data_IF_533084193555
#
_entry.id   IF_533084193555
#
_cell.length_a   1.000
_cell.length_b   1.000
_cell.length_c   1.000
_cell.angle_alpha   90.00
_cell.angle_beta   90.00
_cell.angle_gamma   90.00
#
_symmetry.space_group_name_H-M   'P 1'
#
loop_
_entity.id
_entity.type
_entity.pdbx_description
1 polymer ?
#
# COMPACT_ATOMS: atom_id res chain seq x y z
N UNK A 1 -15.56 -17.79 -7.72
CA UNK A 1 -15.99 -16.03 -7.40
C UNK A 1 -17.27 -16.09 -6.21
N UNK A 2 -17.27 -15.36 -5.24
CA UNK A 2 -17.90 -15.29 -4.52
C UNK A 2 -19.64 -15.31 -4.75
N UNK A 3 -20.18 -15.66 -3.77
CA UNK A 3 -21.75 -15.98 -3.86
C UNK A 3 -22.20 -14.34 -3.49
N UNK A 4 -23.34 -13.58 -3.26
CA UNK A 4 -23.79 -12.74 -2.62
C UNK A 4 -23.84 -12.20 -1.41
N UNK A 5 -24.41 -13.59 -0.69
CA UNK A 5 -24.20 -13.51 0.76
C UNK A 5 -22.88 -14.00 1.33
N UNK A 6 -21.39 -14.59 1.02
CA UNK A 6 -20.56 -14.02 0.95
C UNK A 6 -19.72 -12.83 1.05
N UNK A 7 -20.31 -12.29 -0.14
CA UNK A 7 -19.97 -10.92 -0.71
C UNK A 7 -20.34 -10.06 0.77
N UNK A 8 -21.85 -10.08 0.93
CA UNK A 8 -22.24 -8.90 1.94
C UNK A 8 -21.51 -9.47 3.43
N UNK A 9 -21.32 -10.63 3.50
CA UNK A 9 -20.83 -11.14 5.31
C UNK A 9 -19.21 -9.92 4.99
N UNK A 10 -18.71 -10.30 3.89
CA UNK A 10 -17.17 -10.05 4.18
C UNK A 10 -17.28 -8.26 4.15
N UNK A 11 -18.28 -7.81 3.31
CA UNK A 11 -18.43 -6.47 3.89
C UNK A 11 -18.62 -5.90 4.79
N UNK A 12 -19.95 -6.58 5.40
CA UNK A 12 -20.00 -6.58 7.42
C UNK A 12 -18.81 -6.27 7.89
N UNK A 13 -17.64 -7.55 7.49
CA UNK A 13 -16.67 -7.50 8.29
C UNK A 13 -15.93 -6.19 7.96
N UNK A 14 -15.68 -5.64 6.79
CA UNK A 14 -14.61 -4.62 6.78
C UNK A 14 -15.62 -3.55 7.80
N UNK A 15 -16.89 -3.35 7.63
CA UNK A 15 -17.81 -1.87 7.80
C UNK A 15 -17.22 -2.02 9.67
N UNK A 16 -17.22 -3.31 10.57
CA UNK A 16 -17.13 -3.57 11.64
C UNK A 16 -15.90 -3.20 12.51
N UNK A 17 -14.88 -3.42 11.03
CA UNK A 17 -12.97 -3.04 11.04
C UNK A 17 -13.63 -1.68 11.28
N UNK A 18 -13.84 -0.89 10.16
CA UNK A 18 -13.66 0.39 10.17
C UNK A 18 -14.51 1.59 10.94
N UNK A 19 -15.87 1.09 11.70
CA UNK A 19 -16.51 1.47 12.44
C UNK A 19 -15.84 1.16 13.92
N UNK A 20 -14.75 0.62 14.45
CA UNK A 20 -14.16 -0.60 14.98
C UNK A 20 -15.17 -0.54 16.43
N UNK A 21 -16.49 -1.67 15.47
CA UNK A 21 -17.45 -1.94 16.23
C UNK A 21 -17.01 -2.93 17.20
N UNK A 22 -17.67 -3.47 18.17
CA UNK A 22 -17.22 -4.34 19.16
C UNK A 22 -17.68 -5.75 18.85
N UNK A 23 -16.51 -6.30 18.12
CA UNK A 23 -16.08 -7.85 18.04
C UNK A 23 -15.43 -8.47 19.13
N UNK A 24 -15.53 -9.55 18.97
CA UNK A 24 -15.23 -10.99 19.65
C UNK A 24 -14.20 -11.44 19.05
N UNK A 25 -13.87 -11.52 17.77
CA UNK A 25 -12.45 -11.21 17.15
C UNK A 25 -11.81 -10.00 16.03
N UNK A 26 -11.16 -10.46 15.72
CA UNK A 26 -10.80 -9.48 14.31
C UNK A 26 -10.81 -9.48 13.14
N UNK A 27 -10.84 -8.62 12.21
CA UNK A 27 -10.81 -8.79 10.95
C UNK A 27 -9.64 -10.07 10.27
N UNK A 28 -9.71 -11.22 9.54
CA UNK A 28 -8.58 -11.62 9.27
C UNK A 28 -9.07 -11.94 7.80
N UNK A 29 -7.23 -11.96 7.28
CA UNK A 29 -7.28 -12.08 6.09
C UNK A 29 -6.23 -12.93 5.22
N UNK A 30 -5.54 -13.49 4.81
CA UNK A 30 -4.45 -14.31 3.88
C UNK A 30 -3.73 -13.31 2.56
N UNK A 31 -2.45 -13.20 3.15
CA UNK A 31 -1.84 -12.92 2.08
C UNK A 31 -0.72 -14.38 1.38
N UNK A 32 -1.02 -15.53 0.25
CA UNK A 32 -0.85 -16.37 -0.53
C UNK A 32 0.05 -15.87 -1.94
N UNK A 33 1.37 -16.57 -1.44
CA UNK A 33 2.63 -16.30 -2.51
C UNK A 33 3.74 -15.80 -1.86
N UNK A 34 3.91 -15.68 -1.21
CA UNK A 34 5.00 -14.68 -0.19
C UNK A 34 5.12 -13.18 -0.08
N UNK A 35 6.28 -12.81 0.32
CA UNK A 35 6.49 -11.31 0.27
C UNK A 35 6.37 -10.53 -1.05
N UNK A 36 6.68 -11.15 -1.67
CA UNK A 36 7.82 -10.36 -3.10
C UNK A 36 6.41 -10.61 -4.49
N UNK A 37 6.16 -9.86 -4.62
CA UNK A 37 5.11 -10.24 -6.02
C UNK A 37 6.39 -10.80 -7.48
N UNK A 38 7.20 -10.75 -7.82
CA UNK A 38 7.92 -11.20 -8.69
C UNK A 38 8.07 -12.75 -8.62
N UNK A 39 7.76 -13.47 -7.63
CA UNK A 39 7.65 -15.12 -7.52
C UNK A 39 5.65 -15.67 -8.02
N UNK A 40 5.22 -14.32 -7.64
CA UNK A 40 3.40 -14.11 -8.36
C UNK A 40 3.31 -13.28 -9.76
N UNK A 41 4.37 -13.08 -10.64
CA UNK A 41 4.21 -12.86 -11.61
C UNK A 41 4.74 -13.23 -12.70
N UNK A 42 4.65 -14.05 -13.55
CA UNK A 42 5.61 -14.83 -14.06
C UNK A 42 5.99 -13.76 -15.25
N UNK A 43 4.94 -13.07 -15.96
CA UNK A 43 5.33 -12.23 -17.60
C UNK A 43 6.39 -11.37 -17.16
N UNK A 44 6.77 -10.52 -15.81
CA UNK A 44 7.85 -10.04 -15.88
C UNK A 44 9.64 -11.11 -16.03
N UNK A 45 8.70 -12.52 -16.31
CA UNK A 45 10.48 -13.27 -16.24
C UNK A 45 11.23 -13.12 -18.00
N UNK A 46 10.07 -12.38 -18.65
CA UNK A 46 10.15 -12.55 -20.13
C UNK A 46 11.60 -11.35 -19.76
N UNK A 47 11.45 -10.17 -19.07
CA UNK A 47 12.54 -9.15 -19.37
C UNK A 47 13.31 -9.15 -18.04
N UNK A 48 13.68 -10.20 -17.37
CA UNK A 48 14.92 -10.74 -16.59
C UNK A 48 15.99 -10.32 -16.83
N UNK A 49 16.57 -10.47 -18.44
CA UNK A 49 17.83 -9.70 -18.85
C UNK A 49 18.20 -8.20 -18.98
N UNK A 50 16.65 -7.58 -18.95
CA UNK A 50 17.17 -6.12 -19.21
C UNK A 50 17.83 -5.68 -17.95
N UNK A 51 18.41 -4.47 -18.43
CA UNK A 51 18.88 -3.55 -16.95
C UNK A 51 18.16 -2.06 -16.71
N UNK A 52 17.07 -2.22 -17.71
CA UNK A 52 16.01 -0.85 -17.21
C UNK A 52 15.08 -0.91 -18.39
N UNK A 53 13.70 -1.03 -17.22
CA UNK A 53 12.33 -1.20 -18.26
C UNK A 53 11.93 0.03 -18.87
N UNK A 54 11.69 -0.06 -19.91
CA UNK A 54 10.54 1.13 -20.25
C UNK A 54 8.71 0.57 -20.50
N UNK A 55 8.19 1.59 -20.42
CA UNK A 55 6.84 1.25 -20.06
C UNK A 55 6.02 0.32 -21.34
N UNK A 56 6.44 1.22 -22.59
CA UNK A 56 6.56 -0.10 -23.67
C UNK A 56 6.72 -1.47 -23.46
N UNK A 57 7.48 -2.07 -23.12
CA UNK A 57 8.26 -3.28 -22.83
C UNK A 57 6.52 -3.80 -22.28
N UNK A 58 6.10 -3.31 -21.02
CA UNK A 58 4.97 -3.84 -20.92
C UNK A 58 3.30 -3.90 -21.40
N UNK A 59 3.30 -5.46 -21.64
CA UNK A 59 2.13 -5.68 -22.47
C UNK A 59 1.16 -6.51 -21.04
N UNK A 60 -0.15 -5.74 -21.00
CA UNK A 60 -0.78 -6.04 -19.79
C UNK A 60 -1.87 -6.95 -20.02
N UNK A 61 -2.05 -7.61 -21.14
CA UNK A 61 -2.39 -9.00 -21.47
C UNK A 61 -1.63 -9.99 -21.38
N UNK A 62 -0.30 -9.81 -21.72
CA UNK A 62 0.75 -10.79 -21.15
C UNK A 62 0.40 -11.14 -19.63
N UNK A 63 0.53 -10.35 -18.68
CA UNK A 63 0.23 -10.29 -17.26
C UNK A 63 -1.41 -11.16 -16.54
N UNK A 64 -2.39 -10.65 -17.57
CA UNK A 64 -3.87 -11.45 -17.40
C UNK A 64 -3.47 -13.39 -16.76
N UNK A 65 -3.42 -14.18 -17.62
CA UNK A 65 -2.68 -15.51 -16.88
C UNK A 65 -2.19 -15.44 -15.43
N UNK A 66 -1.51 -14.56 -15.31
CA UNK A 66 -1.22 -14.22 -13.68
C UNK A 66 -1.96 -14.24 -12.72
N UNK A 67 -2.57 -12.86 -12.93
CA UNK A 67 -4.23 -12.48 -12.24
C UNK A 67 -4.40 -13.53 -11.96
N UNK A 68 -5.15 -14.25 -13.03
CA UNK A 68 -6.25 -15.14 -13.23
C UNK A 68 -6.11 -16.08 -12.01
N UNK A 69 -4.96 -16.61 -11.79
CA UNK A 69 -4.43 -17.79 -11.41
C UNK A 69 -4.09 -17.34 -10.00
N UNK A 70 -3.55 -16.30 -9.50
CA UNK A 70 -3.63 -15.55 -7.72
C UNK A 70 -5.40 -15.81 -7.65
N UNK A 71 -5.60 -14.86 -8.21
CA UNK A 71 -7.37 -14.90 -7.97
C UNK A 71 -8.19 -16.24 -7.97
N UNK A 72 -7.81 -16.88 -8.68
CA UNK A 72 -8.40 -18.70 -8.90
C UNK A 72 -7.95 -19.38 -7.48
N UNK A 73 -6.37 -18.84 -6.91
CA UNK A 73 -5.83 -20.09 -6.04
C UNK A 73 -6.26 -19.02 -4.55
N UNK A 74 -6.71 -17.69 -4.79
CA UNK A 74 -6.47 -17.31 -3.16
C UNK A 74 -8.57 -16.87 -2.98
N UNK A 75 -8.66 -16.71 -4.06
CA UNK A 75 -10.26 -16.44 -3.98
C UNK A 75 -11.06 -17.02 -2.54
N UNK A 76 -10.56 -18.94 -3.16
CA UNK A 76 -11.37 -19.60 -1.70
C UNK A 76 -10.86 -19.88 -0.23
N UNK A 77 -9.74 -19.16 -0.35
CA UNK A 77 -9.05 -18.72 0.96
C UNK A 77 -10.36 -18.88 2.05
N UNK A 78 -10.50 -19.50 3.44
CA UNK A 78 -11.75 -19.03 3.92
C UNK A 78 -11.36 -18.63 5.11
N UNK A 79 -11.62 -16.50 4.60
CA UNK A 79 -11.03 -15.95 5.70
C UNK A 79 -12.04 -14.25 5.72
N UNK A 80 -11.77 -13.38 6.26
CA UNK A 80 -13.15 -12.43 5.96
C UNK A 80 -12.94 -11.74 4.78
N UNK A 81 -11.73 -11.55 3.96
CA UNK A 81 -11.59 -10.49 3.43
C UNK A 81 -11.92 -10.72 1.70
N UNK A 82 -12.05 -9.98 0.67
CA UNK A 82 -12.53 -10.23 -0.88
C UNK A 82 -11.03 -9.94 -1.41
N UNK A 83 -10.81 -10.64 -2.86
CA UNK A 83 -9.40 -10.95 -3.17
C UNK A 83 -9.85 -10.13 -4.87
N UNK A 84 -8.80 -9.12 -4.98
CA UNK A 84 -8.78 -8.34 -6.03
C UNK A 84 -7.95 -7.54 -6.77
N UNK A 85 -7.28 -7.40 -7.46
CA UNK A 85 -6.46 -6.84 -8.29
C UNK A 85 -6.38 -5.44 -8.22
N UNK A 86 -4.68 -4.88 -8.48
CA UNK A 86 -3.91 -3.90 -9.12
C UNK A 86 -3.32 -3.24 -10.31
N UNK A 87 -2.84 -2.33 -10.92
CA UNK A 87 -1.38 -2.58 -12.19
C UNK A 87 -0.27 -2.81 -11.36
N UNK A 88 0.55 -3.67 -11.82
CA UNK A 88 1.87 -4.42 -11.88
C UNK A 88 2.53 -3.95 -10.13
N UNK A 89 1.82 -4.32 -9.16
CA UNK A 89 2.85 -3.68 -8.14
C UNK A 89 3.94 -3.47 -7.45
N UNK A 90 4.84 -4.14 -8.56
CA UNK A 90 6.74 -4.13 -8.18
C UNK A 90 6.76 -2.71 -8.99
N UNK A 91 6.61 -1.84 -9.77
CA UNK A 91 6.63 -0.75 -10.45
C UNK A 91 6.72 0.13 -9.62
N UNK A 92 7.38 1.10 -9.52
CA UNK A 92 8.16 2.19 -8.85
C UNK A 92 6.64 3.50 -9.41
N UNK A 93 5.79 3.18 -9.98
CA UNK A 93 4.66 4.00 -10.65
C UNK A 93 4.78 5.75 -10.57
N UNK A 94 4.84 6.37 -9.64
CA UNK A 94 5.34 7.37 -8.97
C UNK A 94 6.59 7.73 -9.37
N UNK A 95 7.55 7.35 -8.74
CA UNK A 95 9.03 7.64 -9.58
C UNK A 95 9.53 7.58 -10.78
N UNK A 96 8.41 6.38 -11.61
CA UNK A 96 8.48 6.55 -13.28
C UNK A 96 7.77 7.12 -14.12
N UNK A 97 7.00 7.93 -13.14
CA UNK A 97 6.13 8.77 -14.31
C UNK A 97 6.81 10.06 -14.15
N UNK A 98 7.26 10.55 -12.76
CA UNK A 98 8.19 11.84 -13.16
C UNK A 98 9.58 11.48 -13.02
N UNK A 99 9.84 10.40 -14.35
CA UNK A 99 11.06 10.31 -14.85
C UNK A 99 12.17 9.73 -14.76
N UNK A 100 12.15 9.17 -13.59
CA UNK A 100 13.33 8.43 -13.06
C UNK A 100 13.45 7.38 -13.81
N UNK A 101 14.59 6.64 -14.05
CA UNK A 101 14.76 5.40 -14.72
C UNK A 101 14.40 4.50 -13.99
N UNK A 102 13.36 3.30 -14.75
CA UNK A 102 13.06 1.92 -13.98
C UNK A 102 14.40 0.68 -14.15
N UNK A 103 14.91 0.40 -12.98
CA UNK A 103 15.64 -0.62 -13.20
C UNK A 103 15.03 -1.86 -12.85
N UNK A 104 15.49 -2.98 -13.52
CA UNK A 104 14.89 -4.26 -13.07
C UNK A 104 16.53 -5.21 -12.62
N UNK A 105 16.36 -6.11 -11.80
CA UNK A 105 16.81 -7.12 -11.58
C UNK A 105 16.75 -8.47 -11.12
N UNK A 106 17.27 -9.46 -10.76
CA UNK A 106 16.67 -10.73 -10.35
C UNK A 106 16.11 -10.44 -9.12
N UNK A 107 14.60 -10.14 -9.05
CA UNK A 107 13.72 -10.15 -8.26
C UNK A 107 13.86 -9.01 -7.33
N UNK A 108 14.22 -7.56 -8.27
CA UNK A 108 13.71 -6.51 -8.12
C UNK A 108 13.54 -5.59 -8.74
N UNK A 109 12.73 -4.28 -8.70
CA UNK A 109 12.48 -3.29 -9.77
C UNK A 109 12.93 -2.26 -8.65
N UNK A 110 13.32 -1.23 -9.08
CA UNK A 110 13.38 0.09 -8.17
C UNK A 110 13.55 1.35 -9.10
N UNK A 111 13.26 2.56 -8.57
CA UNK A 111 13.56 4.01 -9.69
C UNK A 111 15.40 4.40 -8.90
N UNK A 112 15.88 4.70 -10.33
CA UNK A 112 17.34 5.40 -10.08
C UNK A 112 17.31 6.83 -9.96
N UNK A 113 17.70 7.01 -8.56
CA UNK A 113 17.80 8.54 -8.12
C UNK A 113 18.30 9.86 -9.08
N UNK A 114 17.42 10.47 -9.56
CA UNK A 114 17.87 11.79 -10.90
C UNK A 114 18.89 12.65 -10.64
N UNK A 115 19.04 12.79 -9.03
CA UNK A 115 19.87 14.35 -8.40
C UNK A 115 19.67 15.66 -9.00
N UNK A 116 18.45 15.81 -9.30
CA UNK A 116 17.87 16.90 -10.01
C UNK A 116 18.55 18.23 -9.38
N UNK A 117 18.74 19.39 -10.15
CA UNK A 117 19.65 20.95 -9.80
C UNK A 117 17.71 21.56 -9.65
N UNK A 118 17.24 22.55 -8.83
CA UNK A 118 16.51 23.51 -8.32
C UNK A 118 15.88 23.85 -10.03
N UNK A 119 16.17 24.14 -10.42
CA UNK A 119 15.65 24.58 -11.89
C UNK A 119 15.14 23.60 -12.88
N UNK A 120 15.64 22.55 -12.62
CA UNK A 120 14.86 21.15 -13.19
C UNK A 120 13.72 20.45 -12.55
N UNK A 121 13.90 21.08 -11.55
CA UNK A 121 12.64 20.40 -10.57
C UNK A 121 11.48 21.81 -10.32
N UNK A 122 11.73 22.88 -11.17
CA UNK A 122 10.29 23.80 -11.29
C UNK A 122 9.44 23.17 -12.20
N UNK A 123 10.43 22.49 -13.77
CA UNK A 123 9.83 22.23 -14.29
C UNK A 123 8.94 20.97 -14.64
N UNK A 124 8.87 19.73 -13.28
CA UNK A 124 8.44 18.78 -13.20
C UNK A 124 6.68 18.89 -13.50
N UNK A 125 6.44 17.83 -13.90
CA UNK A 125 5.29 17.68 -14.39
C UNK A 125 5.09 16.44 -15.03
N UNK A 126 3.59 15.56 -14.76
CA UNK A 126 3.21 13.96 -14.93
C UNK A 126 1.74 14.87 -16.28
N UNK A 127 2.25 15.04 -17.43
CA UNK A 127 1.62 15.37 -18.44
C UNK A 127 0.28 13.95 -18.90
N UNK A 128 -0.28 13.70 -19.49
CA UNK A 128 -1.26 13.33 -20.12
C UNK A 128 -1.02 11.67 -20.81
N UNK A 129 -0.02 12.37 -21.51
CA UNK A 129 0.26 11.28 -22.57
C UNK A 129 1.85 10.84 -21.72
N UNK A 130 2.61 11.17 -20.90
CA UNK A 130 2.89 10.53 -20.15
C UNK A 130 3.10 8.77 -19.96
N UNK A 131 4.10 8.20 -20.52
CA UNK A 131 4.14 6.61 -21.24
C UNK A 131 4.07 5.90 -19.83
N UNK A 132 4.23 5.76 -18.43
CA UNK A 132 4.04 5.58 -17.29
C UNK A 132 2.47 5.37 -16.95
N UNK A 133 2.71 6.82 -16.72
CA UNK A 133 0.65 6.51 -16.70
C UNK A 133 -0.57 6.25 -17.59
N UNK A 134 0.38 6.79 -19.01
CA UNK A 134 -0.75 5.46 -19.71
C UNK A 134 -0.71 4.25 -19.57
N UNK A 135 0.50 3.97 -19.51
CA UNK A 135 0.97 2.15 -19.08
C UNK A 135 0.38 2.01 -17.60
N UNK A 136 0.40 2.69 -16.79
CA UNK A 136 -0.56 2.63 -15.46
C UNK A 136 -2.27 2.65 -15.42
N UNK A 137 -2.82 3.49 -16.53
CA UNK A 137 -4.18 3.19 -16.80
C UNK A 137 -4.37 1.95 -17.39
N UNK A 138 -3.39 1.84 -18.93
CA UNK A 138 -3.65 0.54 -19.35
C UNK A 138 -3.80 -1.11 -18.74
N UNK A 139 -2.90 -0.34 -17.61
CA UNK A 139 -3.04 -2.06 -16.79
C UNK A 139 -4.66 -1.88 -16.02
N UNK A 140 -4.87 -0.92 -15.33
CA UNK A 140 -6.35 -0.44 -14.43
C UNK A 140 -7.19 -0.82 -15.85
N UNK A 141 -7.23 -0.41 -16.80
CA UNK A 141 -8.55 -0.80 -18.04
C UNK A 141 -8.45 -2.35 -18.40
N UNK A 142 -7.24 -3.29 -18.23
CA UNK A 142 -7.00 -4.30 -18.75
C UNK A 142 -7.70 -5.00 -17.29
N UNK A 143 -7.75 -4.49 -16.21
CA UNK A 143 -7.92 -5.22 -15.28
C UNK A 143 -9.86 -4.81 -14.67
N UNK A 144 -10.28 -3.65 -15.04
CA UNK A 144 -11.52 -3.33 -14.82
C UNK A 144 -12.07 -4.54 -16.19
N UNK A 145 -11.77 -4.68 -17.61
CA UNK A 145 -12.53 -4.71 -18.52
C UNK A 145 -12.84 -6.57 -18.11
N UNK A 146 -11.27 -7.08 -17.46
CA UNK A 146 -11.38 -8.39 -16.84
C UNK A 146 -12.40 -9.10 -15.47
N UNK A 147 -12.50 -7.91 -14.82
CA UNK A 147 -13.04 -8.09 -13.52
C UNK A 147 -14.70 -8.43 -14.03
N UNK A 148 -15.32 -7.80 -14.94
CA UNK A 148 -16.72 -8.13 -14.97
C UNK A 148 -17.71 -7.89 -13.57
N UNK A 149 -17.46 -7.23 -12.51
CA UNK A 149 -17.66 -6.81 -11.31
C UNK A 149 -17.73 -8.33 -10.55
N UNK A 150 -16.57 -8.94 -10.94
CA UNK A 150 -16.44 -10.36 -9.60
C UNK A 150 -15.47 -10.12 -8.89
N UNK A 151 -14.66 -9.20 -9.66
CA UNK A 151 -13.51 -9.06 -8.08
C UNK A 151 -13.17 -7.20 -7.76
N UNK A 152 -12.80 -6.64 -6.69
CA UNK A 152 -12.20 -4.95 -6.73
C UNK A 152 -10.87 -4.75 -7.70
N UNK A 153 -10.75 -4.02 -8.46
CA UNK A 153 -9.62 -3.28 -8.99
C UNK A 153 -9.26 -1.99 -8.34
N UNK A 154 -8.09 -2.17 -7.74
CA UNK A 154 -7.75 -1.17 -6.48
C UNK A 154 -6.67 -0.44 -6.49
N UNK A 155 -6.14 0.23 -5.95
CA UNK A 155 -4.49 0.89 -5.48
C UNK A 155 -3.60 -0.26 -5.63
N UNK A 156 -2.85 -0.24 -6.67
CA UNK A 156 -0.96 -0.70 -5.99
C UNK A 156 -0.18 0.10 -5.14
N UNK A 157 1.16 -0.34 -4.73
CA UNK A 157 1.74 0.35 -4.40
C UNK A 157 1.76 1.82 -5.06
N UNK A 158 1.83 2.91 -4.27
CA UNK A 158 2.25 4.10 -4.65
C UNK A 158 2.95 5.13 -3.76
N UNK A 159 4.34 5.15 -3.67
CA UNK A 159 5.04 5.51 -2.94
C UNK A 159 4.29 7.08 -3.11
N UNK A 160 5.11 7.32 -1.37
CA UNK A 160 3.97 8.86 -0.97
C UNK A 160 5.37 10.15 -1.34
N UNK A 161 5.50 11.42 -0.62
CA UNK A 161 5.97 12.21 -0.75
C UNK A 161 7.70 12.59 -0.36
N UNK A 162 7.91 11.62 0.32
CA UNK A 162 9.44 11.81 0.95
C UNK A 162 10.20 10.29 -0.32
N UNK A 163 9.47 9.85 -0.71
CA UNK A 163 9.67 8.49 -1.55
C UNK A 163 9.76 9.18 -2.66
N UNK A 164 9.25 10.28 -3.41
CA UNK A 164 9.38 10.92 -4.40
C UNK A 164 10.13 11.98 -4.35
N UNK A 165 10.48 13.04 -3.25
CA UNK A 165 11.37 13.29 -2.71
C UNK A 165 13.01 13.07 -2.97
N UNK A 166 13.03 11.77 -2.99
CA UNK A 166 14.23 11.19 -2.35
C UNK A 166 14.89 10.78 -3.96
N UNK A 167 13.64 10.47 -4.52
CA UNK A 167 13.72 9.98 -6.17
C UNK A 167 13.91 11.02 -6.91
N UNK A 168 13.40 11.85 -7.06
CA UNK A 168 13.93 13.19 -8.42
C UNK A 168 15.04 13.85 -7.72
N UNK A 169 15.64 13.89 -5.69
CA UNK A 169 16.83 14.96 -5.30
C UNK A 169 17.62 14.34 -5.07
N UNK A 170 17.42 13.09 -5.18
CA UNK A 170 18.43 12.41 -4.25
C UNK A 170 18.50 12.32 -2.73
N UNK A 171 18.04 10.93 -2.26
CA UNK A 171 17.97 10.35 -0.67
C UNK A 171 18.98 11.25 0.13
N UNK A 172 20.37 11.40 0.05
CA UNK A 172 21.02 11.86 1.07
C UNK A 172 21.17 13.81 0.32
N UNK A 173 20.87 14.00 -0.31
CA UNK A 173 20.89 15.39 -0.73
C UNK A 173 19.39 15.94 -0.43
N UNK A 174 18.32 15.67 -0.18
CA UNK A 174 17.09 16.11 0.11
C UNK A 174 16.93 16.55 1.26
N UNK A 175 17.70 15.61 2.09
CA UNK A 175 17.91 16.02 3.97
C UNK A 175 18.81 16.81 4.32
N UNK A 176 20.26 17.03 3.17
CA UNK A 176 20.55 18.67 3.57
C UNK A 176 20.00 19.73 3.43
N UNK A 177 18.58 19.71 1.98
CA UNK A 177 17.95 20.78 1.62
C UNK A 177 16.77 21.20 2.61
N UNK A 178 16.68 20.00 3.46
CA UNK A 178 15.29 20.15 4.58
C UNK A 178 15.62 21.13 5.35
N UNK A 179 17.12 21.52 5.66
CA UNK A 179 18.05 22.90 6.39
C UNK A 179 18.22 23.45 5.29
N UNK A 180 18.97 23.58 4.25
CA UNK A 180 19.03 24.35 3.50
C UNK A 180 18.32 25.30 2.54
N UNK A 181 17.34 24.03 2.28
CA UNK A 181 16.77 24.61 1.01
C UNK A 181 14.51 24.42 1.45
N UNK A 182 14.54 25.22 2.64
CA UNK A 182 13.10 25.02 2.68
C UNK A 182 12.21 24.99 2.29
N UNK A 183 12.13 26.76 1.41
CA UNK A 183 11.13 26.95 1.22
C UNK A 183 10.92 26.28 -0.09
N UNK A 184 12.23 25.80 -0.86
CA UNK A 184 12.04 25.38 -2.47
C UNK A 184 11.36 23.86 -2.29
N UNK A 185 12.10 22.99 -1.12
CA UNK A 185 11.21 21.88 -0.74
C UNK A 185 10.05 21.86 -0.82
N UNK A 186 9.41 22.94 -0.24
CA UNK A 186 8.01 23.05 0.44
C UNK A 186 7.08 23.01 -1.13
N UNK A 187 7.71 23.89 -1.78
CA UNK A 187 6.99 24.04 -3.52
C UNK A 187 6.92 23.19 -4.26
N UNK A 188 8.00 22.32 -4.06
CA UNK A 188 8.46 20.91 -4.66
C UNK A 188 7.48 20.39 -3.94
N UNK A 189 6.93 19.52 -2.73
CA UNK A 189 6.35 19.20 -1.77
C UNK A 189 4.96 19.39 -2.38
N UNK A 190 4.02 20.33 -2.43
CA UNK A 190 2.87 20.84 -3.28
C UNK A 190 2.97 20.67 -4.70
N UNK A 191 3.76 20.41 -5.80
CA UNK A 191 3.96 20.07 -6.77
C UNK A 191 3.17 18.47 -6.76
N UNK A 192 4.03 17.94 -5.85
CA UNK A 192 3.91 16.04 -5.91
C UNK A 192 2.94 15.59 -5.12
N UNK A 193 2.62 16.92 -4.01
CA UNK A 193 1.08 16.29 -3.37
C UNK A 193 -0.31 16.45 -4.44
N UNK A 194 0.04 17.20 -5.58
CA UNK A 194 -1.05 17.76 -6.28
C UNK A 194 -0.80 16.19 -7.62
N UNK A 195 0.51 16.12 -8.06
CA UNK A 195 0.57 15.23 -9.00
C UNK A 195 -0.03 13.60 -8.30
N UNK A 196 0.68 13.43 -6.86
CA UNK A 196 -0.18 12.24 -6.25
C UNK A 196 -1.67 12.30 -6.39
N UNK A 197 -2.40 13.44 -5.76
CA UNK A 197 -3.49 13.62 -6.25
C UNK A 197 -4.26 13.08 -7.61
N UNK A 198 -3.94 13.65 -8.54
CA UNK A 198 -4.13 13.72 -10.09
C UNK A 198 -4.00 12.10 -10.09
N UNK A 199 -2.89 11.20 -10.02
CA UNK A 199 -2.89 9.87 -10.29
C UNK A 199 -3.93 9.13 -9.72
N UNK A 200 -4.25 9.22 -8.74
CA UNK A 200 -5.06 8.43 -7.21
C UNK A 200 -6.69 8.85 -8.15
N UNK A 201 -6.95 10.27 -8.99
CA UNK A 201 -8.06 10.64 -9.20
C UNK A 201 -8.28 10.11 -10.15
N UNK A 202 -7.47 9.91 -11.57
CA UNK A 202 -7.43 9.53 -12.71
C UNK A 202 -7.86 7.74 -12.82
N UNK A 203 -7.13 6.65 -11.41
CA UNK A 203 -7.05 5.66 -11.37
C UNK A 203 -8.79 5.39 -10.80
N UNK A 204 -9.46 5.84 -10.01
CA UNK A 204 -10.03 5.78 -9.23
C UNK A 204 -11.71 6.34 -10.04
N UNK A 205 -11.70 7.32 -11.16
CA UNK A 205 -12.40 7.57 -12.47
C UNK A 205 -12.45 6.18 -13.05
N UNK A 206 -11.65 5.90 -13.53
CA UNK A 206 -11.49 4.30 -14.39
C UNK A 206 -12.14 3.05 -13.48
N UNK A 207 -12.03 2.81 -12.32
CA UNK A 207 -11.96 1.39 -11.72
C UNK A 207 -13.53 1.21 -11.10
N UNK A 208 -14.01 2.86 -10.64
CA UNK A 208 -15.34 2.96 -9.96
C UNK A 208 -15.55 2.11 -8.91
N UNK A 209 -16.80 2.10 -8.26
CA UNK A 209 -16.55 1.72 -7.13
C UNK A 209 -17.39 0.16 -7.39
N UNK A 210 -16.62 -0.82 -6.63
CA UNK A 210 -16.79 -2.49 -6.05
C UNK A 210 -17.73 -2.20 -5.12
N UNK A 211 -19.01 -2.53 -5.39
CA UNK A 211 -20.20 -2.52 -4.11
C UNK A 211 -20.50 -1.58 -3.46
N UNK A 212 -20.26 -0.28 -4.12
CA UNK A 212 -20.25 0.95 -3.72
C UNK A 212 -18.80 1.26 -2.39
N UNK A 213 -18.00 0.78 -3.06
CA UNK A 213 -16.83 1.05 -2.14
C UNK A 213 -15.81 0.40 -3.18
N UNK A 214 -14.05 1.23 -2.69
CA UNK A 214 -12.83 1.13 -3.36
C UNK A 214 -11.85 -0.13 -2.45
N UNK A 215 -10.91 -0.21 -3.05
CA UNK A 215 -9.65 -1.38 -2.73
C UNK A 215 -8.50 -0.96 -2.73
N UNK A 216 -7.61 -1.31 -1.65
CA UNK A 216 -6.48 -1.51 -1.64
C UNK A 216 -5.59 -3.09 -1.73
N UNK A 217 -4.79 -3.26 -3.03
CA UNK A 217 -4.55 -4.72 -3.38
C UNK A 217 -3.72 -5.62 -1.78
N UNK A 218 -2.52 -4.84 -1.97
CA UNK A 218 -1.63 -4.98 -0.49
C UNK A 218 -2.29 -5.97 0.54
N UNK A 219 -3.17 -4.69 0.95
CA UNK A 219 -3.96 -5.72 1.96
C UNK A 219 -5.45 -5.96 2.42
N UNK A 220 -5.83 -6.35 0.99
CA UNK A 220 -6.91 -6.95 0.30
C UNK A 220 -8.09 -5.77 1.14
N UNK A 221 -7.78 -4.45 1.56
CA UNK A 221 -8.49 -3.71 2.40
C UNK A 221 -9.95 -3.14 1.19
N UNK A 222 -10.53 -3.18 1.68
CA UNK A 222 -11.86 -2.33 1.44
C UNK A 222 -12.52 -1.55 2.19
N UNK A 223 -12.96 -0.57 1.48
CA UNK A 223 -13.98 0.72 2.26
C UNK A 223 -15.40 1.00 1.58
N UNK A 224 -16.51 1.40 2.07
CA UNK A 224 -17.84 1.54 1.71
C UNK A 224 -17.51 2.92 1.33
N UNK A 225 -16.54 4.05 0.78
CA UNK A 225 -16.29 4.70 -0.25
C UNK A 225 -14.81 4.85 -0.74
N UNK A 226 -14.25 5.92 -1.19
CA UNK A 226 -12.80 5.90 -1.53
C UNK A 226 -11.91 6.25 -0.66
N UNK A 227 -11.30 5.76 -1.15
CA UNK A 227 -10.33 4.99 0.27
C UNK A 227 -8.63 5.55 -0.91
N UNK A 228 -7.56 6.24 0.30
CA UNK A 228 -6.24 6.35 -0.16
C UNK A 228 -5.38 5.52 0.44
N UNK A 229 -3.96 4.91 -0.23
CA UNK A 229 -3.08 4.52 0.71
C UNK A 229 -1.64 5.30 0.35
N UNK A 230 -1.28 5.56 1.81
CA UNK A 230 0.31 6.52 1.92
C UNK A 230 1.22 6.12 2.08
N UNK A 231 2.64 5.74 2.25
CA UNK A 231 3.69 5.69 2.51
C UNK A 231 4.72 6.80 2.43
N UNK A 232 5.61 6.22 3.42
CA UNK A 232 6.51 7.30 3.87
C UNK A 232 7.77 6.17 4.18
N UNK A 233 8.55 5.67 3.01
CA UNK A 233 9.64 5.16 3.30
C UNK A 233 10.68 5.78 3.73
N UNK A 234 10.97 6.51 3.02
CA UNK A 234 12.20 7.55 3.25
C UNK A 234 12.06 8.51 4.33
N UNK A 235 11.27 8.88 5.17
CA UNK A 235 10.50 9.28 6.08
C UNK A 235 11.57 8.37 6.95
N UNK A 236 11.93 7.37 7.02
CA UNK A 236 13.49 6.64 8.09
C UNK A 236 14.56 7.71 7.85
N UNK A 237 14.46 8.56 7.33
CA UNK A 237 16.01 9.65 7.39
C UNK A 237 15.89 10.64 7.98
N UNK A 238 14.63 10.88 8.54
CA UNK A 238 13.46 11.68 9.22
C UNK A 238 14.05 11.75 10.37
N UNK A 239 13.76 13.39 11.07
CA UNK A 239 13.89 13.67 12.86
C UNK A 239 12.15 13.30 13.18
N UNK A 240 11.80 13.49 13.82
CA UNK A 240 10.10 14.21 14.39
C UNK A 240 9.88 15.44 13.76
N UNK A 241 11.05 16.24 14.29
CA UNK A 241 10.68 17.71 14.08
C UNK A 241 10.33 17.88 12.62
N UNK A 242 11.53 17.47 11.81
CA UNK A 242 11.15 17.41 10.17
C UNK A 242 10.32 16.78 9.65
N UNK A 243 9.41 15.37 9.95
CA UNK A 243 8.70 14.70 9.60
C UNK A 243 7.00 15.93 9.82
N UNK A 244 7.12 16.60 10.81
CA UNK A 244 6.10 17.39 11.10
C UNK A 244 6.14 18.50 10.43
N UNK A 245 7.39 19.35 10.32
CA UNK A 245 7.38 20.47 9.33
C UNK A 245 7.26 20.35 7.99
N UNK A 246 7.85 19.03 7.12
CA UNK A 246 7.75 18.57 5.68
C UNK A 246 6.75 17.90 5.69
N UNK A 247 6.32 17.31 6.35
CA UNK A 247 5.14 15.81 5.88
C UNK A 247 3.98 15.70 6.31
N UNK A 248 4.22 16.06 7.73
CA UNK A 248 2.89 15.80 8.47
C UNK A 248 1.41 16.57 7.90
N UNK A 249 1.94 17.88 7.58
CA UNK A 249 1.18 18.86 6.75
C UNK A 249 0.50 18.22 4.88
N UNK A 250 1.16 17.24 4.17
CA UNK A 250 0.93 16.62 3.42
C UNK A 250 0.40 15.93 3.28
N UNK A 251 0.72 14.72 4.24
CA UNK A 251 0.03 13.62 4.61
C UNK A 251 -1.44 13.91 5.19
N UNK A 252 -1.56 15.11 5.77
CA UNK A 252 -3.03 15.37 6.28
C UNK A 252 -4.31 15.48 4.93
N UNK A 253 -3.43 16.48 3.61
CA UNK A 253 -3.89 17.00 2.78
C UNK A 253 -4.39 15.59 1.86
N UNK A 254 -3.71 14.74 1.69
CA UNK A 254 -3.59 13.70 0.86
C UNK A 254 -5.02 12.32 1.72
N UNK A 255 -4.56 12.46 3.08
CA UNK A 255 -5.58 11.30 3.80
C UNK A 255 -6.55 12.05 3.71
N UNK A 256 -7.14 13.38 3.75
CA UNK A 256 -7.89 13.94 3.67
C UNK A 256 -8.72 14.41 2.67
N UNK A 257 -8.34 13.76 1.32
CA UNK A 257 -8.71 13.99 0.05
C UNK A 257 -10.03 12.81 -0.36
N UNK A 258 -9.89 11.65 0.33
CA UNK A 258 -10.88 10.48 0.35
C UNK A 258 -11.59 10.15 1.93
N UNK A 259 -12.67 9.99 1.81
CA UNK A 259 -13.38 9.63 3.75
C UNK A 259 -12.51 8.07 4.17
N UNK A 260 -11.54 7.51 3.60
CA UNK A 260 -10.92 6.53 4.36
C UNK A 260 -9.55 6.38 3.53
N UNK A 261 -8.84 6.61 4.82
CA UNK A 261 -7.34 6.74 4.16
C UNK A 261 -6.17 5.48 5.00
N UNK A 262 -5.21 4.92 4.60
CA UNK A 262 -4.31 3.97 4.89
C UNK A 262 -2.72 4.95 5.06
N UNK A 263 -1.96 4.52 5.75
CA UNK A 263 -0.85 4.73 6.11
C UNK A 263 0.37 3.82 6.49
N UNK A 264 0.98 3.12 5.58
CA UNK A 264 1.99 1.82 5.65
C UNK A 264 3.34 2.11 6.28
N UNK A 265 3.62 1.55 7.42
CA UNK A 265 4.52 1.45 8.22
C UNK A 265 5.89 0.21 8.06
N UNK A 266 6.44 0.39 7.62
CA UNK A 266 8.06 -0.56 8.24
C UNK A 266 8.19 -0.45 10.02
N UNK A 267 9.06 -0.95 10.27
CA UNK A 267 9.25 -0.96 12.16
C UNK A 267 10.13 -0.06 11.65
N UNK A 268 11.02 -0.06 10.73
CA UNK A 268 11.95 1.66 10.73
C UNK A 268 11.42 2.77 11.18
N UNK A 269 10.13 3.03 11.11
CA UNK A 269 9.31 4.80 10.75
C UNK A 269 8.44 4.31 12.57
N UNK A 270 8.70 3.49 12.98
CA UNK A 270 7.64 3.70 14.22
C UNK A 270 8.53 4.26 15.47
N UNK A 271 9.46 5.10 15.04
CA UNK A 271 9.78 6.05 16.27
C UNK A 271 9.37 7.78 15.47
N UNK A 272 8.42 7.78 14.21
CA UNK A 272 7.41 8.86 13.68
C UNK A 272 6.25 8.40 14.33
N UNK A 273 5.96 6.94 14.32
CA UNK A 273 4.19 7.25 15.02
C UNK A 273 3.49 8.29 15.65
N UNK A 274 4.15 8.97 16.88
CA UNK A 274 3.30 9.69 17.78
C UNK A 274 2.90 10.73 17.09
N UNK A 275 3.90 11.36 15.63
CA UNK A 275 3.54 12.14 14.79
C UNK A 275 2.22 12.22 13.79
N UNK A 276 2.62 10.62 13.15
CA UNK A 276 1.45 10.11 12.02
C UNK A 276 0.56 10.15 12.73
N UNK A 277 -0.05 9.36 14.55
CA UNK A 277 -1.15 9.78 14.64
C UNK A 277 -1.99 10.76 15.48
N UNK A 278 -0.92 11.88 14.99
CA UNK A 278 -1.30 13.23 15.04
C UNK A 278 -1.97 13.89 14.24
N UNK A 279 -2.28 13.07 13.09
CA UNK A 279 -2.74 13.19 11.65
C UNK A 279 -4.53 12.51 11.93
N UNK A 280 -5.52 13.70 12.07
CA UNK A 280 -6.61 13.14 12.44
C UNK A 280 -7.58 12.26 11.36
N UNK A 281 -7.08 12.64 10.01
CA UNK A 281 -7.59 12.27 8.77
C UNK A 281 -7.18 10.51 8.12
N UNK A 282 -5.94 10.67 9.02
CA UNK A 282 -5.74 8.75 8.95
C UNK A 282 -6.61 7.73 9.72
N UNK A 283 -7.47 7.00 8.77
CA UNK A 283 -8.36 6.17 9.54
C UNK A 283 -7.79 4.87 10.03
N UNK A 284 -6.78 4.60 9.26
CA UNK A 284 -5.72 3.07 9.19
C UNK A 284 -4.53 3.07 9.21
N UNK A 285 -3.89 2.49 10.35
CA UNK A 285 -2.42 2.67 10.40
C UNK A 285 -2.24 0.94 10.01
N UNK A 286 -1.12 0.88 8.73
CA UNK A 286 -0.54 -0.27 9.36
C UNK A 286 0.78 -0.63 9.03
N UNK A 287 0.79 -1.61 10.05
CA UNK A 287 2.58 -1.78 10.47
C UNK A 287 2.78 -3.10 10.00
N UNK A 288 4.01 -3.33 9.28
CA UNK A 288 4.78 -4.47 8.90
C UNK A 288 5.72 -5.37 9.82
N UNK A 289 5.68 -6.22 9.68
CA UNK A 289 6.09 -7.52 9.91
C UNK A 289 7.22 -7.57 9.25
N UNK A 290 8.49 -7.27 9.38
CA UNK A 290 9.13 -7.41 8.06
C UNK A 290 9.99 -8.09 8.38
N UNK A 291 10.37 -8.98 7.08
CA UNK A 291 11.59 -10.12 7.34
C UNK A 291 12.69 -9.79 8.23
N UNK A 292 13.23 -10.20 9.40
CA UNK A 292 14.48 -9.86 10.02
C UNK A 292 14.80 -8.27 10.61
N UNK A 293 13.05 -8.05 11.06
CA UNK A 293 12.62 -6.25 11.11
C UNK A 293 12.64 -6.64 12.90
N UNK A 294 12.08 -5.49 13.50
CA UNK A 294 11.74 -5.73 14.65
C UNK A 294 11.32 -6.90 14.87
N UNK A 295 11.43 -7.53 16.06
CA UNK A 295 10.00 -8.63 16.97
C UNK A 295 8.66 -7.90 17.55
N UNK A 296 7.97 -9.18 17.33
CA UNK A 296 6.43 -8.84 18.13
C UNK A 296 6.42 -8.10 19.09
N UNK A 297 7.24 -9.04 20.35
CA UNK A 297 7.45 -7.47 21.59
C UNK A 297 7.93 -6.98 22.02
N UNK A 298 9.03 -6.36 20.43
CA UNK A 298 9.03 -4.87 20.78
C UNK A 298 8.11 -3.77 19.84
N UNK A 299 7.70 -4.57 19.13
CA UNK A 299 6.80 -3.69 18.57
C UNK A 299 5.16 -3.75 19.27
N UNK A 300 4.69 -4.65 20.31
CA UNK A 300 3.45 -4.34 20.72
C UNK A 300 3.70 -3.03 21.58
N UNK A 301 4.24 -2.46 22.08
CA UNK A 301 4.01 -0.86 22.51
C UNK A 301 3.60 0.38 21.32
N UNK A 302 3.74 -0.11 20.13
CA UNK A 302 3.60 0.70 18.73
C UNK A 302 2.32 0.10 18.92
N UNK A 303 2.07 -0.86 18.94
CA UNK A 303 0.61 -1.39 18.50
C UNK A 303 -0.75 -1.28 19.36
N UNK A 304 -0.40 -0.51 20.37
CA UNK A 304 -1.26 -0.15 21.49
C UNK A 304 -1.35 1.07 21.47
N UNK A 305 -0.20 2.16 21.07
CA UNK A 305 0.10 3.54 20.81
C UNK A 305 -1.32 3.49 19.22
N UNK A 306 -1.30 2.96 18.78
CA UNK A 306 -2.80 2.88 17.98
C UNK A 306 -3.97 2.71 18.02
N UNK A 307 -4.19 1.64 18.72
CA UNK A 307 -5.48 1.10 19.43
C UNK A 307 -5.71 2.19 20.69
N UNK A 308 -5.51 2.87 21.09
CA UNK A 308 -5.16 4.15 22.18
C UNK A 308 -5.70 5.37 21.28
N UNK A 309 -4.98 5.29 20.59
CA UNK A 309 -5.47 6.40 19.54
C UNK A 309 -6.58 6.79 18.88
N UNK A 310 -7.01 5.69 18.98
CA UNK A 310 -8.62 5.06 18.38
C UNK A 310 -8.23 5.02 16.77
N UNK A 311 -7.43 4.65 16.45
CA UNK A 311 -7.51 4.58 15.06
C UNK A 311 -7.22 2.91 14.62
N UNK A 312 -7.88 2.54 13.24
CA UNK A 312 -7.43 1.22 13.09
C UNK A 312 -6.10 0.19 12.41
N UNK A 313 -6.50 -0.72 13.39
CA UNK A 313 -4.74 -1.38 13.15
C UNK A 313 -4.82 -2.71 12.10
N UNK A 314 -3.73 -2.36 10.99
CA UNK A 314 -3.43 -3.58 10.36
C UNK A 314 -2.22 -4.08 10.52
N UNK A 315 -2.13 -5.19 10.95
CA UNK A 315 -0.60 -6.17 11.23
C UNK A 315 -0.67 -6.63 10.01
N UNK A 316 0.58 -6.84 9.43
CA UNK A 316 1.14 -7.77 7.96
C UNK A 316 2.19 -8.07 8.29
N UNK A 317 2.28 -9.49 8.09
CA UNK A 317 3.43 -10.58 8.14
C UNK A 317 3.63 -11.49 8.51
N UNK A 318 4.22 -12.70 7.82
CA UNK A 318 4.77 -13.93 8.25
C UNK A 318 4.48 -13.99 9.76
N UNK A 319 3.13 -14.22 10.86
CA UNK A 319 2.70 -13.97 11.93
C UNK A 319 2.48 -15.86 12.58
N UNK A 320 3.76 -16.24 13.09
CA UNK A 320 3.50 -17.61 13.80
C UNK A 320 2.24 -17.48 14.89
N UNK A 321 2.02 -18.76 15.37
CA UNK A 321 1.09 -19.34 16.30
C UNK A 321 1.61 -18.03 17.81
N UNK A 322 2.98 -18.09 17.70
CA UNK A 322 3.53 -17.19 19.20
C UNK A 322 3.41 -15.83 19.13
N UNK A 323 3.49 -14.99 18.23
CA UNK A 323 3.03 -13.27 17.71
C UNK A 323 1.30 -13.57 18.12
N UNK A 324 0.64 -14.44 17.23
CA UNK A 324 -1.22 -14.15 17.32
C UNK A 324 -1.30 -14.71 19.03
N UNK A 325 -0.48 -15.22 19.88
CA UNK A 325 -0.98 -15.56 20.80
C UNK A 325 -0.43 -14.02 21.74
N UNK A 326 0.79 -13.67 21.43
CA UNK A 326 0.79 -11.79 22.14
C UNK A 326 -0.13 -10.82 21.57
N UNK A 327 -0.64 -11.20 20.15
CA UNK A 327 -1.54 -9.81 19.87
C UNK A 327 -2.74 -10.33 20.72
N UNK A 328 -3.43 -11.65 20.75
CA UNK A 328 -4.52 -12.17 20.98
C UNK A 328 -4.26 -11.42 22.77
N UNK A 329 -3.43 -11.80 23.66
CA UNK A 329 -3.40 -11.23 25.09
C UNK A 329 -3.21 -9.90 25.10
N UNK A 330 -2.70 -9.09 24.33
CA UNK A 330 -2.58 -7.72 24.13
C UNK A 330 -3.10 -6.32 23.34
N UNK A 331 -3.84 -7.21 22.26
CA UNK A 331 -4.24 -6.08 21.14
C UNK A 331 -6.44 -6.46 21.56
N UNK A 332 -7.04 -5.45 21.46
CA UNK A 332 -8.19 -5.73 21.64
C UNK A 332 -8.42 -6.04 19.88
N UNK A 333 -9.75 -6.68 19.91
CA UNK A 333 -10.34 -7.26 18.64
C UNK A 333 -10.55 -6.23 18.04
N UNK A 334 -11.31 -5.53 18.25
CA UNK A 334 -12.06 -3.67 17.50
C UNK A 334 -10.96 -3.28 17.32
N UNK A 335 -11.68 -2.84 15.99
CA UNK A 335 -10.62 -2.34 14.79
C UNK A 335 -9.23 -2.98 14.39
N UNK A 336 -9.12 -4.28 14.52
CA UNK A 336 -7.76 -4.75 14.42
C UNK A 336 -8.65 -5.54 13.70
N UNK A 337 -7.17 -5.80 11.90
CA UNK A 337 -6.87 -6.84 10.73
C UNK A 337 -5.41 -7.23 10.99
N UNK A 338 -5.80 -8.58 11.02
CA UNK A 338 -4.62 -9.30 11.32
C UNK A 338 -4.59 -9.87 9.73
N UNK A 339 -3.31 -9.72 9.22
CA UNK A 339 -3.24 -9.95 7.55
C UNK A 339 -1.88 -10.94 7.64
N UNK A 340 -1.88 -12.28 7.85
CA UNK A 340 -0.82 -13.28 8.05
C UNK A 340 -0.51 -13.47 6.38
N UNK A 341 0.84 -13.48 5.90
CA UNK A 341 1.78 -13.78 4.98
C UNK A 341 1.68 -15.36 5.63
N UNK A 342 1.15 -16.27 3.89
CA UNK A 342 1.39 -17.71 3.67
C UNK A 342 2.42 -17.89 2.78
N UNK A 343 2.65 -19.17 2.52
CA UNK A 343 3.41 -19.71 1.37
C UNK A 343 2.50 -20.05 0.04
N UNK A 344 1.28 -20.87 0.66
CA UNK A 344 0.32 -21.25 -0.30
C UNK A 344 -1.39 -21.32 0.41
N UNK A 345 -2.04 -21.27 -0.61
CA UNK A 345 -3.31 -21.06 0.36
C UNK A 345 -4.20 -21.99 0.89
N UNK A 346 -3.45 -23.34 0.95
CA UNK A 346 -3.32 -24.52 1.42
C UNK A 346 -3.07 -24.66 3.15
N UNK A 347 -1.97 -23.38 3.50
CA UNK A 347 -1.46 -23.14 4.99
C UNK A 347 -2.56 -22.15 5.66
N UNK A 348 -3.34 -21.30 5.24
CA UNK A 348 -4.36 -20.51 5.98
C UNK A 348 -5.25 -21.42 7.17
N UNK A 349 -5.90 -22.88 6.53
CA UNK A 349 -6.08 -23.83 7.27
C UNK A 349 -5.56 -24.18 8.88
N UNK A 350 -4.01 -24.16 8.61
CA UNK A 350 -3.36 -23.98 10.14
C UNK A 350 -3.39 -22.96 11.31
N UNK A 351 -4.09 -21.66 10.96
CA UNK A 351 -4.52 -20.88 11.24
C UNK A 351 -6.21 -21.01 12.14
N UNK A 352 -6.92 -21.64 11.39
CA UNK A 352 -8.49 -21.75 11.25
C UNK A 352 -9.03 -22.15 12.85
N UNK A 353 -8.32 -22.56 13.77
CA UNK A 353 -8.65 -22.99 15.15
C UNK A 353 -8.36 -21.83 16.00
N UNK A 354 -6.91 -21.13 15.69
CA UNK A 354 -6.64 -20.26 16.68
C UNK A 354 -7.71 -18.92 16.39
N UNK A 355 -8.07 -18.58 14.72
CA UNK A 355 -8.30 -17.47 14.98
C UNK A 355 -10.30 -17.03 15.07
N UNK A 356 -10.69 -18.67 15.61
CA UNK A 356 -12.49 -18.90 15.61
C UNK A 356 -12.54 -18.51 17.01
N UNK A 357 -11.58 -19.09 17.89
CA UNK A 357 -11.39 -18.31 19.24
C UNK A 357 -10.69 -17.37 19.90
N UNK A 358 -10.75 -16.28 19.75
CA UNK A 358 -10.20 -14.87 20.04
C UNK A 358 -10.45 -15.18 21.13
#
# INVERSE_FOLDING_TARGET
>A
MYSQGELQTKFQRYQQFLEQAQVNRPLVGFSAGGYFPFTSYRAIAALANEDVLEADMLDPEAFWPDYERILKATTPIQDDVVRGAAPFPAIPWMEAMLGCTVRIAPGSIWAEEKCLSWDELETIQVDEDNPWLQKYLAFTTMLVDRSEGRFPVGLPILRGISDMLAALRGSSKVIYDLYDHPDELKRLIDKLVNIFLMVINKMAELTGPFHGGYFIEQFALWAPGRLIRLQEDASALYSPPLFREFLQGPDRILAGSTPFSLIHLHSSSLFLLEDILAIDELTVIQINKDVGGMPVPQMMPYLKMVQDAGKCLIIRGSLDHEDLALFRKHLAPTGLYLQTVIDGPEDAKRYSEFLQDW
#
